data_IF_297650152004
#
_entry.id   IF_297650152004
#
_cell.length_a   1.000
_cell.length_b   1.000
_cell.length_c   1.000
_cell.angle_alpha   90.00
_cell.angle_beta   90.00
_cell.angle_gamma   90.00
#
_symmetry.space_group_name_H-M   'P 1'
#
loop_
_entity.id
_entity.type
_entity.pdbx_description
1 polymer ?
#
# COMPACT_ATOMS: atom_id res chain seq x y z
N UNK A 1 -4.59 -3.76 -18.35
CA UNK A 1 -5.59 -4.39 -18.02
C UNK A 1 -5.76 -3.38 -16.15
N UNK A 2 -6.94 -2.88 -15.51
CA UNK A 2 -7.19 -2.07 -14.38
C UNK A 2 -6.76 -3.26 -13.42
N UNK A 3 -6.24 -2.63 -12.08
CA UNK A 3 -6.56 -3.71 -10.98
C UNK A 3 -6.31 -3.22 -9.62
N UNK A 4 -6.59 -3.29 -8.51
CA UNK A 4 -6.61 -2.83 -7.36
C UNK A 4 -5.27 -2.81 -6.70
N UNK A 5 -4.74 -1.71 -5.84
CA UNK A 5 -3.52 -2.01 -5.27
C UNK A 5 -3.74 -1.57 -3.75
N UNK A 6 -3.67 -2.53 -3.12
CA UNK A 6 -4.04 -2.78 -1.64
C UNK A 6 -2.49 -2.43 -0.61
N UNK A 7 -2.43 -1.48 0.03
CA UNK A 7 -1.26 -1.50 1.01
C UNK A 7 -2.05 -1.16 2.82
N UNK A 8 -2.46 -1.93 3.50
CA UNK A 8 -2.92 -1.68 4.97
C UNK A 8 -2.40 -0.99 5.82
N UNK A 9 -0.95 -1.31 5.67
CA UNK A 9 0.47 -0.92 6.51
C UNK A 9 0.41 0.77 6.46
N UNK A 10 -0.05 0.88 5.02
CA UNK A 10 -0.01 2.50 4.86
C UNK A 10 -0.88 3.20 4.57
N UNK A 11 -2.37 2.64 4.78
CA UNK A 11 -4.19 2.81 5.09
C UNK A 11 -3.83 3.05 3.41
N UNK A 12 -3.65 2.33 2.37
CA UNK A 12 -3.45 3.19 0.99
C UNK A 12 -4.96 1.91 0.48
N UNK A 13 -5.55 2.20 -0.47
CA UNK A 13 -6.62 1.31 -1.10
C UNK A 13 -6.83 2.09 -2.72
N UNK A 14 -6.00 1.69 -4.01
CA UNK A 14 -6.36 2.28 -4.84
C UNK A 14 -7.22 1.50 -6.18
N UNK A 15 -8.17 2.06 -6.95
CA UNK A 15 -8.22 1.56 -8.20
C UNK A 15 -7.18 2.27 -9.02
N UNK A 16 -6.52 0.83 -9.96
CA UNK A 16 -5.55 2.03 -10.95
C UNK A 16 -6.05 1.07 -12.70
N UNK A 17 -6.45 2.32 -13.19
CA UNK A 17 -6.69 1.84 -14.63
C UNK A 17 -5.13 2.19 -15.46
N UNK A 18 -5.13 0.92 -16.43
CA UNK A 18 -3.90 1.12 -17.07
C UNK A 18 -3.87 2.29 -18.04
N UNK A 19 -4.76 3.48 -18.73
CA UNK A 19 -4.80 3.87 -19.47
C UNK A 19 -4.71 5.81 -18.95
N UNK A 20 -3.32 6.40 -18.69
CA UNK A 20 -2.92 7.38 -17.82
C UNK A 20 -3.97 8.57 -18.83
N UNK A 21 -3.81 8.58 -20.53
CA UNK A 21 -4.67 9.35 -20.78
C UNK A 21 -5.77 9.16 -21.12
N UNK A 22 -6.16 8.70 -20.15
CA UNK A 22 -7.93 8.68 -21.04
C UNK A 22 -8.74 9.84 -20.96
N UNK A 23 -9.55 10.73 -21.55
CA UNK A 23 -10.41 11.53 -21.66
C UNK A 23 -10.80 11.70 -20.25
N UNK A 24 -10.94 13.11 -20.00
CA UNK A 24 -11.58 13.51 -18.47
C UNK A 24 -12.93 13.12 -18.66
N UNK A 25 -13.34 13.24 -19.77
CA UNK A 25 -15.22 12.66 -19.69
C UNK A 25 -15.11 10.94 -18.98
N UNK A 26 -14.11 10.13 -19.84
CA UNK A 26 -14.56 8.87 -19.48
C UNK A 26 -13.51 8.44 -18.41
N UNK A 27 -12.64 9.09 -17.61
CA UNK A 27 -12.25 9.17 -16.29
C UNK A 27 -13.52 9.69 -15.29
N UNK A 28 -14.46 10.95 -15.60
CA UNK A 28 -15.55 10.82 -14.69
C UNK A 28 -16.70 9.47 -14.40
N UNK A 29 -16.80 9.12 -15.76
CA UNK A 29 -17.82 7.91 -15.61
C UNK A 29 -17.06 6.78 -14.95
N UNK A 30 -15.74 6.60 -15.04
CA UNK A 30 -15.31 5.23 -14.33
C UNK A 30 -15.56 5.62 -12.22
N UNK A 31 -14.93 6.87 -12.27
CA UNK A 31 -15.66 7.69 -11.28
C UNK A 31 -16.94 7.37 -10.39
N UNK A 32 -17.94 7.69 -11.51
CA UNK A 32 -19.14 7.59 -11.22
C UNK A 32 -19.39 6.31 -11.42
N UNK A 33 -19.46 4.85 -11.49
CA UNK A 33 -19.03 3.78 -11.51
C UNK A 33 -19.17 3.00 -10.55
N UNK A 34 -17.61 3.32 -10.00
CA UNK A 34 -16.72 3.12 -8.82
C UNK A 34 -17.17 3.79 -7.16
N UNK A 35 -18.01 4.90 -7.59
CA UNK A 35 -18.52 5.53 -6.24
C UNK A 35 -20.07 4.49 -6.15
N UNK A 36 -20.99 4.29 -7.28
CA UNK A 36 -22.19 3.92 -7.06
C UNK A 36 -22.06 2.37 -6.84
N UNK A 37 -20.36 1.46 -7.05
CA UNK A 37 -20.62 0.14 -6.53
C UNK A 37 -19.81 -0.16 -5.13
N UNK A 38 -19.58 1.35 -4.45
CA UNK A 38 -18.95 1.33 -3.34
C UNK A 38 -20.09 1.78 -2.30
N UNK A 39 -20.80 2.35 -3.04
CA UNK A 39 -22.49 2.66 -2.30
C UNK A 39 -22.96 1.78 -2.20
N UNK A 40 -23.28 0.74 -2.85
CA UNK A 40 -23.92 -0.56 -3.34
C UNK A 40 -23.81 -1.36 -2.06
N UNK A 41 -22.51 -1.72 -2.24
CA UNK A 41 -21.92 -2.39 -0.93
C UNK A 41 -22.18 -1.92 0.44
N UNK A 42 -22.34 -0.75 0.81
CA UNK A 42 -22.24 -0.06 2.34
C UNK A 42 -23.75 -0.23 2.72
N UNK A 43 -24.69 0.24 1.51
CA UNK A 43 -26.28 0.18 1.69
C UNK A 43 -26.73 -1.80 1.63
N UNK A 44 -25.71 -2.71 0.90
CA UNK A 44 -26.03 -4.27 1.19
C UNK A 44 -25.72 -4.80 2.34
N UNK A 45 -25.04 -4.01 2.85
CA UNK A 45 -24.23 -4.20 4.44
C UNK A 45 -25.19 -4.33 5.82
N UNK A 46 -26.07 -2.86 5.19
CA UNK A 46 -26.84 -2.56 6.48
C UNK A 46 -28.32 -3.44 6.33
N UNK A 47 -28.70 -3.85 5.23
CA UNK A 47 -29.67 -4.50 4.63
C UNK A 47 -29.56 -6.07 5.02
N UNK A 48 -28.55 -6.65 5.24
CA UNK A 48 -28.54 -7.86 6.43
C UNK A 48 -28.55 -7.97 7.70
N UNK A 49 -28.17 -6.92 8.17
CA UNK A 49 -28.62 -6.26 9.46
C UNK A 49 -29.64 -6.09 10.14
N UNK A 50 -30.42 -5.44 8.94
CA UNK A 50 -31.62 -5.15 9.65
C UNK A 50 -32.62 -6.33 9.48
N UNK A 51 -32.51 -7.89 8.16
CA UNK A 51 -33.25 -8.72 8.24
C UNK A 51 -32.71 -9.67 9.35
N UNK A 52 -31.88 -9.54 10.26
CA UNK A 52 -32.07 -10.34 11.63
C UNK A 52 -32.75 -9.99 12.38
N UNK A 53 -33.26 -8.38 12.28
CA UNK A 53 -34.11 -8.02 13.27
C UNK A 53 -35.46 -8.56 13.22
N UNK A 54 -36.13 -8.80 12.14
CA UNK A 54 -37.56 -9.00 11.54
C UNK A 54 -37.98 -10.40 11.70
N UNK A 55 -37.78 -11.07 13.33
CA UNK A 55 -38.08 -12.17 13.48
C UNK A 55 -38.48 -12.40 14.60
N UNK A 56 -39.44 -11.51 15.41
CA UNK A 56 -39.88 -11.60 16.79
C UNK A 56 -41.41 -11.30 17.14
N UNK A 57 -42.01 -12.14 16.71
CA UNK A 57 -43.99 -10.99 17.17
C UNK A 57 -44.09 -11.41 18.45
N UNK A 58 -44.75 -10.12 18.86
CA UNK A 58 -45.78 -10.01 19.90
C UNK A 58 -45.69 -9.48 21.13
N UNK A 59 -45.70 -8.23 21.28
CA UNK A 59 -46.98 -8.03 22.40
C UNK A 59 -47.08 -6.64 23.19
N UNK A 60 -48.40 -6.03 22.66
CA UNK A 60 -48.83 -4.67 23.38
C UNK A 60 -48.58 -3.94 23.38
N UNK A 61 -49.01 -2.60 22.96
CA UNK A 61 -49.57 -1.20 23.70
C UNK A 61 -49.30 -0.01 23.98
N UNK A 62 -49.52 0.98 23.19
CA UNK A 62 -49.82 2.39 23.07
C UNK A 62 -49.37 3.42 23.66
N UNK A 63 -49.78 4.36 23.05
CA UNK A 63 -49.75 5.67 23.19
C UNK A 63 -48.21 6.69 23.15
N UNK A 64 -48.67 7.82 22.58
CA UNK A 64 -47.68 9.31 23.09
C UNK A 64 -46.28 9.57 22.55
N UNK A 65 -46.51 10.83 21.34
CA UNK A 65 -46.39 11.49 21.57
C UNK A 65 -45.32 12.60 21.34
N UNK A 66 -45.04 13.76 20.50
CA UNK A 66 -44.11 14.26 19.62
C UNK A 66 -42.70 14.76 20.15
N UNK A 67 -41.54 14.43 19.27
CA UNK A 67 -40.40 14.36 20.11
C UNK A 67 -38.84 14.69 19.04
N UNK A 68 -38.75 14.91 17.53
CA UNK A 68 -38.10 15.09 17.05
C UNK A 68 -37.05 15.19 17.61
N UNK A 69 -35.61 14.63 17.91
CA UNK A 69 -34.01 14.56 17.90
C UNK A 69 -33.56 13.58 17.10
N UNK A 70 -33.11 13.93 15.72
CA UNK A 70 -31.67 13.71 15.23
C UNK A 70 -30.99 12.53 15.80
N UNK A 71 -30.86 11.43 15.81
CA UNK A 71 -29.61 10.89 15.82
C UNK A 71 -29.51 9.92 14.97
N UNK A 72 -29.28 10.56 13.52
CA UNK A 72 -28.51 9.09 12.76
C UNK A 72 -27.16 8.96 13.46
N UNK A 73 -27.48 7.41 13.95
CA UNK A 73 -26.04 6.40 13.95
C UNK A 73 -25.55 6.79 12.72
N UNK A 74 -24.83 7.65 12.55
CA UNK A 74 -23.21 7.52 11.61
C UNK A 74 -22.59 5.74 12.22
N UNK A 75 -22.50 4.79 12.27
CA UNK A 75 -21.72 4.13 11.92
C UNK A 75 -22.41 3.12 11.20
N UNK A 76 -20.52 2.66 10.04
CA UNK A 76 -19.17 3.18 9.97
C UNK A 76 -18.69 2.56 9.33
N UNK A 77 -18.26 3.69 8.53
CA UNK A 77 -17.62 3.91 7.59
C UNK A 77 -15.72 4.31 7.22
N UNK A 78 -15.88 4.42 8.72
CA UNK A 78 -14.33 4.46 9.59
C UNK A 78 -13.25 3.55 9.44
N UNK A 79 -13.78 1.91 8.58
CA UNK A 79 -12.52 1.34 8.86
C UNK A 79 -11.99 0.51 7.75
N UNK A 80 -12.64 1.37 6.90
CA UNK A 80 -11.78 1.13 5.09
C UNK A 80 -11.12 2.34 4.69
N UNK A 81 -9.89 2.20 4.20
CA UNK A 81 -9.23 3.68 3.65
C UNK A 81 -10.21 3.55 2.42
N UNK A 82 -10.34 5.40 2.18
CA UNK A 82 -11.18 6.17 1.21
C UNK A 82 -10.00 5.31 0.00
N UNK A 83 -10.74 4.79 -0.98
CA UNK A 83 -10.32 3.80 -2.17
C UNK A 83 -10.31 5.36 -3.92
N UNK A 84 -8.88 5.39 -3.86
CA UNK A 84 -8.28 6.43 -4.57
C UNK A 84 -8.47 5.87 -6.26
N UNK A 85 -8.84 6.65 -6.86
CA UNK A 85 -8.73 6.30 -8.27
C UNK A 85 -7.42 6.54 -9.00
N UNK A 86 -6.74 6.37 -9.08
CA UNK A 86 -5.54 6.60 -10.28
C UNK A 86 -5.44 6.14 -11.88
N UNK A 87 -4.65 7.22 -12.85
CA UNK A 87 -4.69 6.36 -13.99
C UNK A 87 -3.38 6.11 -14.24
N UNK A 88 -2.99 5.26 -14.81
CA UNK A 88 -1.21 4.71 -15.32
C UNK A 88 -0.23 4.68 -13.83
N UNK A 89 0.43 3.99 -14.41
CA UNK A 89 1.55 3.46 -13.07
C UNK A 89 1.95 5.05 -11.79
N UNK A 90 2.21 5.57 -13.30
CA UNK A 90 2.96 7.20 -12.60
C UNK A 90 2.21 7.87 -11.31
N UNK A 91 0.94 8.02 -11.34
CA UNK A 91 0.08 8.51 -10.65
C UNK A 91 -0.18 7.67 -9.11
N UNK A 92 -0.05 6.21 -9.38
CA UNK A 92 -0.13 5.22 -8.78
C UNK A 92 1.45 5.33 -7.85
N UNK A 93 2.55 5.57 -8.21
CA UNK A 93 4.00 5.90 -7.69
C UNK A 93 3.78 6.79 -6.84
N UNK A 94 3.50 8.21 -7.21
CA UNK A 94 3.18 9.39 -6.85
C UNK A 94 2.38 9.05 -5.59
N UNK A 95 1.18 8.67 -5.69
CA UNK A 95 0.40 8.03 -4.32
C UNK A 95 1.31 7.42 -3.50
N UNK A 96 1.44 5.94 -3.80
CA UNK A 96 2.52 5.43 -2.47
C UNK A 96 3.86 6.29 -2.21
N UNK A 97 3.88 7.13 -2.88
CA UNK A 97 5.37 7.52 -2.52
C UNK A 97 4.92 9.21 -1.23
N UNK A 98 3.66 9.61 -1.62
CA UNK A 98 3.20 10.52 -1.06
C UNK A 98 3.14 10.14 0.55
N UNK A 99 2.82 8.94 1.15
CA UNK A 99 2.48 8.50 2.26
C UNK A 99 3.30 7.77 2.62
N UNK A 100 4.70 6.95 1.79
CA UNK A 100 6.07 6.51 2.55
C UNK A 100 6.78 7.43 2.98
N UNK A 101 7.23 7.14 4.47
CA UNK A 101 8.44 7.97 5.26
C UNK A 101 9.63 8.14 4.00
N UNK A 102 10.72 8.66 4.14
CA UNK A 102 11.87 9.04 4.06
C UNK A 102 12.26 7.74 3.85
N UNK A 103 12.32 7.34 4.86
CA UNK A 103 13.07 6.04 4.97
C UNK A 103 13.02 4.89 4.22
N UNK A 104 10.98 4.94 4.11
CA UNK A 104 10.32 3.88 3.28
C UNK A 104 10.82 4.05 2.01
N UNK A 105 11.13 4.89 1.40
CA UNK A 105 11.32 5.42 0.02
C UNK A 105 12.56 5.14 -0.33
N UNK A 106 13.48 4.48 0.30
CA UNK A 106 14.89 4.84 0.11
C UNK A 106 14.16 2.58 0.37
N UNK A 107 15.22 2.32 -1.01
CA UNK A 107 15.27 0.50 -0.92
C UNK A 107 16.57 0.63 -0.13
N UNK A 108 16.87 -1.17 0.58
CA UNK A 108 17.84 -1.71 1.67
C UNK A 108 17.91 -2.75 0.89
N UNK A 109 19.34 -2.82 0.80
CA UNK A 109 19.41 -4.73 0.93
C UNK A 109 20.66 -4.42 1.36
N UNK A 110 20.36 -6.12 2.10
CA UNK A 110 21.28 -6.48 3.39
C UNK A 110 22.30 -7.69 2.17
N UNK A 111 23.75 -7.77 1.99
CA UNK A 111 24.40 -8.64 1.29
C UNK A 111 25.62 -9.03 2.64
N UNK A 112 25.31 -10.70 2.69
CA UNK A 112 25.93 -10.85 3.54
C UNK A 112 26.90 -12.31 3.41
N UNK A 113 28.31 -12.46 4.51
CA UNK A 113 29.40 -13.39 4.29
C UNK A 113 29.46 -13.99 5.48
N UNK A 114 29.53 -15.43 5.44
CA UNK A 114 29.84 -16.20 6.89
C UNK A 114 31.78 -16.35 6.83
N UNK A 115 32.16 -15.48 6.29
CA UNK A 115 33.32 -15.63 5.90
C UNK A 115 34.52 -15.15 7.35
N UNK A 116 35.71 -15.69 7.69
CA UNK A 116 36.15 -15.23 8.92
C UNK A 116 37.71 -14.80 8.06
N UNK A 117 37.81 -14.78 7.08
CA UNK A 117 39.18 -14.03 6.33
C UNK A 117 38.96 -12.59 5.94
N UNK A 118 39.84 -11.51 6.68
CA UNK A 118 39.65 -10.63 6.46
C UNK A 118 39.87 -10.23 5.28
N UNK A 119 41.13 -10.86 4.14
CA UNK A 119 41.33 -10.95 2.69
C UNK A 119 39.77 -10.87 1.93
N UNK A 120 38.94 -11.93 2.47
CA UNK A 120 37.57 -12.02 1.41
C UNK A 120 36.79 -11.07 1.61
N UNK A 121 36.36 -10.45 2.73
CA UNK A 121 35.94 -9.47 3.42
C UNK A 121 36.20 -8.34 3.21
N UNK A 122 37.23 -7.96 3.37
CA UNK A 122 37.34 -7.20 2.40
C UNK A 122 37.60 -7.17 0.46
N UNK A 123 37.58 -8.30 -0.18
CA UNK A 123 36.93 -8.67 -1.33
C UNK A 123 35.97 -8.14 -1.58
N UNK A 124 35.05 -8.42 -0.76
CA UNK A 124 33.52 -8.83 -0.84
C UNK A 124 32.95 -7.44 -0.44
N UNK A 125 33.38 -6.42 0.17
CA UNK A 125 33.43 -4.82 0.43
C UNK A 125 33.91 -4.21 -0.80
N UNK A 126 34.46 -4.11 -1.62
CA UNK A 126 35.14 -3.27 -2.93
C UNK A 126 34.23 -4.19 -3.67
N UNK A 127 33.52 -5.10 -4.06
CA UNK A 127 33.31 -5.69 -5.20
C UNK A 127 31.41 -4.77 -4.77
N UNK A 128 30.76 -5.12 -3.89
CA UNK A 128 29.64 -4.31 -3.33
C UNK A 128 29.36 -2.89 -3.42
N UNK A 129 30.66 -2.26 -2.86
CA UNK A 129 31.37 -0.79 -3.16
C UNK A 129 30.92 -0.29 -4.77
N UNK A 130 31.48 -1.20 -5.34
CA UNK A 130 31.96 -0.75 -6.91
C UNK A 130 30.67 -1.02 -7.24
N UNK A 131 29.75 -2.13 -7.28
CA UNK A 131 28.42 -2.09 -7.61
C UNK A 131 27.21 -1.33 -7.50
N UNK A 132 27.66 -0.92 -5.80
CA UNK A 132 26.82 -0.02 -5.14
C UNK A 132 26.96 1.94 -6.37
N UNK A 133 28.36 1.87 -6.47
CA UNK A 133 28.78 3.33 -6.88
C UNK A 133 28.18 3.26 -8.53
N UNK A 134 28.46 2.54 -9.30
CA UNK A 134 27.30 2.35 -10.47
C UNK A 134 26.33 2.89 -10.39
N UNK A 135 25.69 2.31 -9.49
CA UNK A 135 23.99 2.43 -8.91
C UNK A 135 23.79 3.84 -8.28
N UNK A 136 24.80 4.89 -7.98
CA UNK A 136 24.71 5.60 -6.93
C UNK A 136 24.08 5.35 -5.52
N UNK A 137 23.82 4.34 -5.19
CA UNK A 137 24.06 3.45 -3.94
C UNK A 137 25.08 3.88 -2.18
N UNK A 138 24.58 4.34 -1.33
CA UNK A 138 25.16 4.14 0.07
C UNK A 138 25.81 2.81 0.39
N UNK A 139 27.03 2.84 0.81
CA UNK A 139 26.98 1.11 1.17
C UNK A 139 27.72 1.69 3.06
N UNK A 140 26.99 0.84 3.78
CA UNK A 140 27.41 0.60 5.54
C UNK A 140 28.09 -0.62 5.73
N UNK A 141 28.85 -1.02 6.48
CA UNK A 141 29.33 -2.26 6.67
C UNK A 141 28.85 -2.55 8.27
N UNK A 142 28.37 -3.44 8.54
CA UNK A 142 28.42 -4.30 10.09
C UNK A 142 29.13 -5.60 9.96
N UNK A 143 30.06 -5.11 11.45
CA UNK A 143 30.95 -6.24 11.12
C UNK A 143 30.53 -7.10 12.52
N UNK A 144 29.75 -8.26 12.58
CA UNK A 144 29.26 -9.01 13.67
C UNK A 144 30.81 -10.46 13.43
N UNK A 145 30.74 -10.93 14.62
CA UNK A 145 31.71 -12.03 14.49
C UNK A 145 31.37 -13.27 13.60
N UNK A 146 30.28 -13.12 13.47
CA UNK A 146 29.64 -14.30 12.97
C UNK A 146 29.36 -14.37 11.42
N UNK A 147 28.85 -12.88 11.44
CA UNK A 147 28.45 -12.55 9.72
C UNK A 147 28.78 -11.20 9.91
N UNK A 148 29.27 -11.10 8.89
CA UNK A 148 30.14 -9.35 7.91
C UNK A 148 28.80 -9.17 6.92
N UNK A 149 28.57 -8.03 7.38
CA UNK A 149 26.97 -7.79 6.83
C UNK A 149 27.27 -6.39 5.78
N UNK A 150 27.19 -6.18 4.37
CA UNK A 150 26.94 -4.80 3.90
C UNK A 150 26.03 -4.63 3.42
N UNK A 151 25.39 -3.72 3.85
CA UNK A 151 24.40 -2.64 3.66
C UNK A 151 24.38 -1.67 2.41
N UNK A 152 23.58 -1.97 1.83
CA UNK A 152 23.53 -0.92 0.39
C UNK A 152 22.00 0.03 0.46
N UNK A 153 21.85 1.35 1.01
CA UNK A 153 20.89 1.93 0.68
C UNK A 153 20.85 2.72 -0.55
N UNK A 154 19.59 3.05 -1.11
CA UNK A 154 19.42 3.52 -2.18
C UNK A 154 17.92 3.90 -2.65
N UNK A 155 18.14 4.71 -3.64
CA UNK A 155 16.16 4.78 -3.95
C UNK A 155 15.95 3.78 -4.80
N UNK A 156 14.70 3.30 -3.88
CA UNK A 156 13.96 1.57 -4.03
C UNK A 156 13.96 1.18 -5.52
N UNK A 157 14.30 2.09 -7.21
CA UNK A 157 14.48 1.78 -8.03
C UNK A 157 15.48 0.71 -8.42
N UNK A 158 16.67 1.71 -7.69
CA UNK A 158 18.15 1.49 -8.14
C UNK A 158 18.41 0.11 -7.24
N UNK A 159 18.19 -0.05 -5.97
CA UNK A 159 18.07 -1.31 -5.50
C UNK A 159 16.85 -2.53 -5.50
N UNK A 160 15.87 -2.24 -6.44
CA UNK A 160 15.20 -3.21 -6.77
C UNK A 160 16.34 -3.66 -8.57
N UNK A 161 16.83 -2.45 -9.23
CA UNK A 161 17.76 -3.05 -10.37
C UNK A 161 19.04 -3.93 -9.74
N UNK A 162 19.21 -3.24 -9.16
CA UNK A 162 20.43 -4.15 -8.07
C UNK A 162 20.13 -5.59 -7.84
N UNK A 163 18.98 -6.11 -6.97
CA UNK A 163 18.78 -7.16 -6.72
C UNK A 163 18.61 -7.99 -7.83
N UNK A 164 17.90 -7.40 -9.17
CA UNK A 164 17.81 -8.16 -10.46
C UNK A 164 19.17 -8.86 -10.64
N UNK A 165 19.94 -7.75 -11.28
CA UNK A 165 21.29 -7.65 -11.51
C UNK A 165 21.95 -9.27 -10.61
N UNK A 166 21.68 -9.00 -10.07
CA UNK A 166 22.80 -10.11 -8.46
C UNK A 166 21.61 -11.74 -8.79
N UNK A 167 20.59 -11.46 -9.26
CA UNK A 167 19.70 -12.91 -8.94
C UNK A 167 19.61 -13.51 -10.54
N UNK A 168 20.17 -12.87 -11.95
CA UNK A 168 20.53 -13.00 -13.29
C UNK A 168 21.53 -13.69 -13.47
N UNK A 169 22.87 -13.29 -12.66
CA UNK A 169 24.14 -14.10 -12.65
C UNK A 169 24.02 -15.65 -12.20
#
# INVERSE_FOLDING_TARGET
QAFIYNDPAHNLLAYVHPDADAPEEARMLILEQLRSVYTNLLDGESNEKQRASVGSNGEKREKGDRGSTDSTTQTTSQDLPPLQVVFGLDQLNSLINAVLSPDERMGRLALSTQSHNEAERGQFLDITRKLASEMSCNVEVEDLPDEYTVWVYGARRQIGALMHALASN
#
